data_IF_763400539799
#
_entry.id   IF_763400539799
#
_cell.length_a   1.000
_cell.length_b   1.000
_cell.length_c   1.000
_cell.angle_alpha   90.00
_cell.angle_beta   90.00
_cell.angle_gamma   90.00
#
_symmetry.space_group_name_H-M   'P 1'
#
loop_
_entity.id
_entity.type
_entity.pdbx_description
1 polymer ?
#
# COMPACT_ATOMS: atom_id res chain seq x y z
N UNK A 1 -1.91 26.85 -35.79
CA UNK A 1 -1.74 25.01 -35.73
C UNK A 1 -0.43 25.15 -33.97
N UNK A 2 0.66 25.47 -34.51
CA UNK A 2 1.34 25.55 -33.42
C UNK A 2 0.82 24.83 -31.68
N UNK A 3 0.24 26.18 -31.58
CA UNK A 3 -0.51 26.04 -30.50
C UNK A 3 -1.41 24.76 -30.09
N UNK A 4 -1.75 24.07 -30.55
CA UNK A 4 -2.62 22.94 -30.78
C UNK A 4 -1.65 21.72 -30.40
N UNK A 5 -1.17 21.21 -31.57
CA UNK A 5 0.42 21.07 -31.23
C UNK A 5 0.88 20.55 -30.15
N UNK A 6 1.12 21.41 -29.87
CA UNK A 6 1.86 22.11 -28.42
C UNK A 6 1.03 21.68 -26.82
N UNK A 7 -0.33 22.01 -27.13
CA UNK A 7 -1.72 21.46 -26.38
C UNK A 7 -1.93 19.84 -25.89
N UNK A 8 -1.32 19.37 -27.44
CA UNK A 8 -2.05 17.73 -27.64
C UNK A 8 -0.82 17.05 -27.18
N UNK A 9 0.87 17.41 -26.96
CA UNK A 9 1.89 17.09 -26.83
C UNK A 9 2.36 17.35 -25.04
N UNK A 10 1.15 18.57 -24.95
CA UNK A 10 1.25 18.47 -23.15
C UNK A 10 0.12 17.67 -22.67
N UNK A 11 -0.96 17.65 -23.13
CA UNK A 11 -1.49 16.68 -22.94
C UNK A 11 -1.78 15.05 -22.87
N UNK A 12 -0.42 14.82 -23.90
CA UNK A 12 0.13 13.74 -23.88
C UNK A 12 0.98 13.14 -23.05
N UNK A 13 1.96 14.38 -22.54
CA UNK A 13 3.04 14.36 -21.71
C UNK A 13 2.78 14.44 -20.05
N UNK A 14 1.43 15.39 -19.96
CA UNK A 14 0.70 15.09 -18.78
C UNK A 14 0.06 14.21 -18.55
N UNK A 15 -0.31 13.26 -19.47
CA UNK A 15 -1.01 11.95 -19.56
C UNK A 15 -0.04 10.86 -19.11
N UNK A 16 1.16 11.22 -19.16
CA UNK A 16 2.42 10.50 -19.42
C UNK A 16 2.67 10.12 -17.48
N UNK A 17 2.19 11.20 -16.61
CA UNK A 17 2.56 11.01 -15.03
C UNK A 17 1.26 11.06 -14.24
N UNK A 18 0.74 9.70 -15.22
CA UNK A 18 0.14 8.65 -13.64
C UNK A 18 0.29 8.43 -13.04
N UNK A 19 -0.09 8.50 -11.38
CA UNK A 19 0.80 7.83 -10.39
C UNK A 19 0.97 6.40 -10.79
N UNK A 20 2.71 5.98 -10.32
CA UNK A 20 3.58 5.46 -10.54
C UNK A 20 4.55 4.78 -9.38
N UNK A 21 5.23 3.67 -9.29
CA UNK A 21 6.06 3.71 -8.23
C UNK A 21 7.59 3.39 -8.39
N UNK A 22 8.06 4.29 -7.71
CA UNK A 22 9.68 3.73 -8.10
C UNK A 22 10.32 3.49 -7.09
N UNK A 23 11.42 2.00 -7.35
CA UNK A 23 12.00 1.40 -6.20
C UNK A 23 13.61 1.53 -6.96
N UNK A 24 14.65 1.70 -6.11
CA UNK A 24 15.95 1.62 -6.35
C UNK A 24 16.36 1.30 -4.88
N UNK A 25 17.67 0.86 -5.14
CA UNK A 25 18.88 0.22 -4.05
C UNK A 25 19.79 1.20 -3.42
N UNK A 26 19.94 1.46 -2.61
CA UNK A 26 21.17 2.63 -1.55
C UNK A 26 22.17 1.66 -1.04
N UNK A 27 23.07 1.57 -1.59
CA UNK A 27 24.05 0.86 -0.34
C UNK A 27 25.04 2.14 0.94
N UNK A 28 24.60 3.20 0.51
CA UNK A 28 24.37 3.87 1.95
C UNK A 28 23.32 4.73 2.89
N UNK A 29 23.80 4.94 3.62
CA UNK A 29 23.38 4.86 5.54
C UNK A 29 22.70 6.03 5.14
N UNK A 30 22.46 7.11 4.83
CA UNK A 30 21.74 8.10 4.24
C UNK A 30 20.97 8.34 3.43
N UNK A 31 19.41 8.61 3.68
CA UNK A 31 18.53 8.81 3.26
C UNK A 31 18.43 10.45 2.53
N UNK A 32 19.26 11.12 2.46
CA UNK A 32 19.33 12.72 2.42
C UNK A 32 20.85 12.86 1.06
N UNK A 33 21.07 11.64 0.55
CA UNK A 33 21.79 11.32 -0.15
C UNK A 33 21.41 10.81 -1.47
N UNK A 34 20.16 10.89 -1.81
CA UNK A 34 19.64 9.55 -2.70
C UNK A 34 19.41 10.31 -4.15
N UNK A 35 19.56 11.39 -4.51
CA UNK A 35 19.52 12.40 -5.97
C UNK A 35 20.02 11.16 -6.70
N UNK A 36 21.40 10.73 -6.58
CA UNK A 36 21.74 10.14 -8.08
C UNK A 36 21.48 8.67 -8.00
N UNK A 37 20.73 8.19 -7.05
CA UNK A 37 19.60 6.63 -7.41
C UNK A 37 18.38 6.63 -7.62
N UNK A 38 17.70 8.36 -8.26
CA UNK A 38 16.35 7.81 -8.11
C UNK A 38 16.43 7.54 -9.62
N UNK A 39 16.00 6.50 -9.68
CA UNK A 39 15.70 5.84 -11.60
C UNK A 39 14.87 7.16 -12.17
N UNK A 40 15.05 7.34 -13.33
CA UNK A 40 14.61 8.00 -14.72
C UNK A 40 13.44 7.73 -14.89
N UNK A 41 13.37 6.36 -14.82
CA UNK A 41 11.68 5.95 -15.19
C UNK A 41 10.99 5.40 -14.12
N UNK A 42 9.70 5.39 -13.94
CA UNK A 42 9.27 4.09 -12.69
C UNK A 42 9.57 2.58 -12.90
N UNK A 43 9.78 2.38 -11.81
CA UNK A 43 9.46 0.63 -12.03
C UNK A 43 8.47 -0.14 -12.29
N UNK A 44 7.07 0.65 -11.90
CA UNK A 44 6.00 -0.25 -11.95
C UNK A 44 5.00 1.06 -12.36
N UNK A 45 3.84 0.92 -13.39
CA UNK A 45 3.38 1.77 -14.08
C UNK A 45 1.91 0.92 -14.20
N UNK A 46 0.75 1.75 -14.38
CA UNK A 46 -0.48 1.45 -14.73
C UNK A 46 -0.30 0.53 -16.19
N UNK A 47 0.82 0.31 -17.04
CA UNK A 47 0.84 0.04 -18.27
C UNK A 47 1.38 -1.81 -17.99
N UNK A 48 1.88 -2.01 -16.96
CA UNK A 48 2.18 -2.87 -16.77
C UNK A 48 1.25 -4.23 -15.97
N UNK A 49 0.32 -3.45 -16.05
CA UNK A 49 -1.23 -4.41 -15.30
C UNK A 49 -1.76 -4.84 -16.69
N UNK A 50 -2.25 -6.08 -16.37
CA UNK A 50 -2.47 -7.30 -17.28
C UNK A 50 -3.66 -7.71 -17.59
N UNK A 51 -4.04 -7.60 -15.53
CA UNK A 51 -5.04 -8.35 -15.33
C UNK A 51 -6.44 -7.42 -15.63
N UNK A 52 -6.54 -6.15 -15.18
CA UNK A 52 -7.84 -5.08 -15.34
C UNK A 52 -7.21 -4.21 -16.08
N UNK A 53 -7.92 -2.94 -16.31
CA UNK A 53 -7.87 -1.86 -17.20
C UNK A 53 -6.92 -0.46 -15.92
N UNK A 54 -5.81 -0.56 -15.57
CA UNK A 54 -5.42 0.17 -14.64
C UNK A 54 -5.37 1.86 -15.09
N UNK A 55 -5.89 2.56 -13.98
CA UNK A 55 -6.15 3.94 -14.53
C UNK A 55 -4.48 4.85 -13.81
N UNK A 56 -3.56 4.09 -12.71
CA UNK A 56 -3.05 4.44 -11.73
C UNK A 56 -2.59 3.08 -10.78
N UNK A 57 -1.23 3.15 -10.45
CA UNK A 57 -0.81 2.20 -9.27
C UNK A 57 0.14 3.28 -8.45
N UNK A 58 -0.32 2.71 -7.05
CA UNK A 58 0.16 3.28 -6.22
C UNK A 58 0.53 2.50 -4.47
N UNK A 59 0.81 3.10 -3.48
CA UNK A 59 1.17 2.49 -2.25
C UNK A 59 2.22 1.11 -2.11
N UNK A 60 3.46 1.20 -2.72
CA UNK A 60 4.36 0.11 -2.52
C UNK A 60 4.47 -0.75 -1.26
N UNK A 61 4.43 -1.63 -0.91
CA UNK A 61 4.84 -2.00 -0.13
C UNK A 61 5.70 -3.67 0.29
N UNK A 62 6.81 -3.49 0.03
CA UNK A 62 7.79 -4.58 -0.10
C UNK A 62 7.90 -5.54 1.24
N UNK A 63 8.30 -6.50 0.52
CA UNK A 63 8.28 -7.89 1.62
C UNK A 63 9.74 -8.40 0.85
N UNK A 64 10.62 -9.09 1.44
CA UNK A 64 11.40 -10.18 0.95
C UNK A 64 11.16 -11.60 1.63
N UNK A 65 10.97 -12.67 0.68
CA UNK A 65 11.02 -13.82 0.38
C UNK A 65 11.46 -14.54 0.60
N UNK A 66 12.08 -15.61 0.64
CA UNK A 66 13.10 -16.91 0.29
C UNK A 66 13.54 -16.58 -1.03
N UNK A 67 14.38 -15.42 -0.59
CA UNK A 67 14.77 -14.76 -1.55
C UNK A 67 14.82 -14.13 -2.56
N UNK A 68 13.48 -13.52 -2.73
CA UNK A 68 12.58 -12.87 -3.96
C UNK A 68 12.15 -11.97 -3.19
N UNK A 69 12.31 -10.57 -3.63
CA UNK A 69 11.39 -9.50 -3.28
C UNK A 69 10.02 -9.29 -4.18
N UNK A 70 8.63 -9.08 -2.97
CA UNK A 70 7.52 -8.63 -3.32
C UNK A 70 7.34 -6.69 -3.17
N UNK A 71 6.67 -6.80 -4.28
CA UNK A 71 6.13 -5.61 -4.03
C UNK A 71 4.44 -5.76 -4.17
N UNK A 72 3.82 -5.51 -2.79
CA UNK A 72 2.22 -5.11 -2.96
C UNK A 72 1.81 -3.54 -3.41
N UNK A 73 0.59 -3.72 -4.20
CA UNK A 73 0.35 -2.05 -4.32
C UNK A 73 -1.18 -1.64 -4.32
N UNK A 74 -1.76 -0.80 -4.35
CA UNK A 74 -2.79 -0.19 -5.06
C UNK A 74 -2.83 -0.54 -6.45
N UNK A 75 -3.92 -0.96 -6.96
CA UNK A 75 -4.28 -1.01 -8.53
C UNK A 75 -5.85 -0.04 -8.72
N UNK A 76 -5.27 1.17 -9.25
CA UNK A 76 -6.79 1.74 -9.62
C UNK A 76 -7.89 1.27 -10.93
N UNK A 77 -8.37 0.55 -11.04
CA UNK A 77 -9.54 -0.59 -11.72
C UNK A 77 -10.11 0.38 -12.37
N UNK A 78 -9.82 0.60 -13.60
CA UNK A 78 -10.73 1.90 -14.29
C UNK A 78 -12.17 1.31 -14.71
N UNK A 79 -12.75 0.35 -14.62
CA UNK A 79 -13.79 -0.45 -15.39
C UNK A 79 -14.52 -0.66 -13.99
N UNK A 80 -13.54 -0.78 -12.81
CA UNK A 80 -14.97 -1.31 -11.63
C UNK A 80 -14.59 -0.16 -10.62
N UNK A 81 -14.10 0.93 -11.13
CA UNK A 81 -13.83 2.27 -10.27
C UNK A 81 -13.44 1.96 -8.85
N UNK A 82 -12.47 1.26 -8.00
CA UNK A 82 -12.46 0.82 -7.10
C UNK A 82 -11.12 0.36 -7.16
N UNK A 83 -10.07 0.24 -5.91
CA UNK A 83 -8.59 0.22 -5.31
C UNK A 83 -9.15 -1.05 -5.44
N UNK A 84 -7.92 -1.97 -5.65
CA UNK A 84 -7.92 -3.67 -5.68
C UNK A 84 -6.24 -3.90 -5.59
N UNK A 85 -5.97 -4.92 -4.73
CA UNK A 85 -4.34 -4.68 -4.56
C UNK A 85 -3.69 -5.95 -5.23
N UNK A 86 -2.54 -5.69 -6.16
CA UNK A 86 -1.54 -6.43 -7.24
C UNK A 86 -0.42 -6.84 -6.43
N UNK A 87 0.26 -7.62 -7.26
CA UNK A 87 1.36 -7.62 -6.37
C UNK A 87 2.49 -7.82 -7.94
N UNK A 88 3.89 -7.60 -7.73
CA UNK A 88 5.09 -7.72 -8.56
C UNK A 88 5.76 -8.31 -7.84
N UNK A 89 6.49 -8.94 -8.85
CA UNK A 89 7.78 -9.99 -8.23
C UNK A 89 9.29 -9.48 -8.20
N UNK A 90 10.46 -9.32 -8.00
CA UNK A 90 11.69 -9.05 -8.32
C UNK A 90 12.83 -10.15 -7.92
N UNK A 91 13.84 -10.41 -8.39
CA UNK A 91 15.19 -11.04 -7.72
C UNK A 91 16.13 -10.33 -7.48
N UNK A 92 16.21 -9.26 -8.04
CA UNK A 92 17.71 -8.11 -7.94
C UNK A 92 16.81 -7.27 -7.20
N UNK A 93 15.59 -6.61 -6.88
CA UNK A 93 15.06 -5.46 -6.39
C UNK A 93 15.14 -4.30 -7.12
N UNK A 94 15.71 -4.17 -8.53
CA UNK A 94 15.45 -3.55 -9.64
C UNK A 94 14.35 -3.59 -10.88
N UNK A 95 13.89 -4.76 -11.07
CA UNK A 95 13.46 -5.25 -11.92
C UNK A 95 12.13 -5.75 -11.28
N UNK A 96 11.02 -5.27 -11.54
CA UNK A 96 9.99 -5.96 -10.94
C UNK A 96 8.81 -6.82 -12.62
N UNK A 97 8.57 -7.83 -12.14
CA UNK A 97 7.38 -8.35 -12.93
C UNK A 97 5.98 -8.51 -12.14
N UNK A 98 5.17 -7.93 -12.77
CA UNK A 98 3.76 -8.08 -12.51
C UNK A 98 3.48 -9.81 -12.44
N UNK A 99 2.61 -9.80 -11.37
CA UNK A 99 2.17 -11.66 -10.94
C UNK A 99 0.67 -11.50 -11.52
N UNK A 100 -0.25 -10.44 -10.53
CA UNK A 100 -1.77 -10.62 -10.70
C UNK A 100 -2.21 -9.69 -9.79
N UNK A 101 -3.67 -9.29 -9.63
CA UNK A 101 -4.58 -8.73 -8.45
C UNK A 101 -4.31 -9.94 -7.33
N UNK A 102 -3.90 -10.19 -6.13
CA UNK A 102 -4.25 -10.88 -5.30
C UNK A 102 -5.30 -10.64 -4.35
N UNK A 103 -5.64 -9.60 -3.87
CA UNK A 103 -7.28 -8.88 -3.18
C UNK A 103 -7.64 -8.30 -3.47
N UNK A 104 -9.21 -8.70 -3.88
CA UNK A 104 -10.64 -7.85 -4.69
C UNK A 104 -11.70 -8.05 -3.35
N UNK A 105 -12.14 -6.59 -2.78
CA UNK A 105 -13.17 -6.84 -2.36
C UNK A 105 -14.62 -6.16 -2.97
N UNK A 106 -15.39 -6.09 -2.60
CA UNK A 106 -16.88 -5.04 -3.07
C UNK A 106 -16.76 -3.90 -2.76
N UNK A 107 -15.51 -3.40 -2.16
CA UNK A 107 -15.16 -1.89 -1.80
C UNK A 107 -13.83 -1.49 -2.41
N UNK A 108 -13.92 -0.24 -2.17
CA UNK A 108 -11.99 -0.19 -2.38
C UNK A 108 -10.81 -0.31 -1.53
N UNK A 109 -9.72 -0.90 -1.98
CA UNK A 109 -8.92 -1.27 -1.01
C UNK A 109 -7.56 -0.63 -1.82
N UNK A 110 -6.81 0.06 -0.54
CA UNK A 110 -5.10 1.09 -1.06
C UNK A 110 -4.40 0.84 0.52
N UNK A 111 -3.16 1.67 -0.13
CA UNK A 111 -2.24 0.99 1.37
C UNK A 111 -2.15 -0.16 1.84
N UNK A 112 -1.66 -1.18 1.15
CA UNK A 112 -1.44 -3.05 1.43
C UNK A 112 -0.64 -3.29 2.09
N UNK A 113 -0.58 -2.74 4.12
CA UNK A 113 0.58 -3.31 4.57
C UNK A 113 0.53 -4.33 4.55
N UNK A 114 1.88 -4.90 4.67
CA UNK A 114 2.41 -6.15 4.60
C UNK A 114 3.69 -6.46 5.94
N UNK A 115 3.32 -7.63 6.45
CA UNK A 115 3.89 -8.06 8.12
C UNK A 115 4.17 -9.49 7.90
N UNK A 116 5.69 -9.84 8.07
CA UNK A 116 5.65 -11.29 7.85
C UNK A 116 6.30 -11.55 9.98
N UNK A 117 5.46 -12.41 10.53
CA UNK A 117 5.26 -12.58 11.85
C UNK A 117 5.27 -14.29 11.86
N UNK A 118 6.44 -14.98 12.77
CA UNK A 118 6.18 -15.90 12.89
C UNK A 118 6.16 -17.00 11.43
N UNK A 119 6.33 -16.82 10.92
CA UNK A 119 6.69 -17.87 9.62
C UNK A 119 5.19 -17.32 9.39
N UNK A 120 4.36 -16.37 9.37
CA UNK A 120 2.90 -16.21 8.42
C UNK A 120 3.31 -15.07 7.98
N UNK A 121 1.95 -14.38 6.66
CA UNK A 121 1.93 -13.20 6.40
C UNK A 121 0.92 -12.78 6.53
N UNK A 122 0.81 -11.33 6.90
CA UNK A 122 -0.45 -10.48 6.67
C UNK A 122 -0.85 -9.70 5.99
N UNK A 123 -2.06 -8.69 5.66
CA UNK A 123 -1.93 -7.90 4.98
C UNK A 123 -2.93 -6.96 5.63
N UNK A 124 -2.69 -5.67 5.81
CA UNK A 124 -3.71 -4.40 6.54
C UNK A 124 -4.20 -3.48 5.49
N UNK A 125 -4.86 -3.70 4.29
CA UNK A 125 -5.08 -2.97 3.39
C UNK A 125 -5.79 -1.22 3.94
N UNK A 126 -6.10 -0.54 3.61
CA UNK A 126 -7.04 0.90 3.68
C UNK A 126 -8.36 -0.09 3.28
N UNK A 127 -9.25 0.20 3.88
CA UNK A 127 -10.59 -0.44 3.82
C UNK A 127 -11.61 1.07 4.17
N UNK A 128 -11.42 1.81 4.67
CA UNK A 128 -12.16 3.12 5.27
C UNK A 128 -13.42 3.63 4.33
N UNK A 129 -13.57 3.10 3.11
CA UNK A 129 -14.98 2.87 1.94
C UNK A 129 -16.11 1.91 2.56
N UNK A 130 -15.39 1.20 3.78
CA UNK A 130 -16.13 0.26 4.50
C UNK A 130 -16.32 -0.08 5.66
N UNK A 131 -15.54 1.26 6.46
CA UNK A 131 -15.75 1.71 8.16
C UNK A 131 -14.90 0.54 8.72
N UNK A 132 -13.98 0.07 8.19
CA UNK A 132 -13.38 -0.97 9.07
C UNK A 132 -11.85 -1.13 8.45
N UNK A 133 -10.76 -1.86 9.66
CA UNK A 133 -9.80 -1.91 9.84
C UNK A 133 -9.29 -3.78 9.20
N UNK A 134 -9.48 -4.05 8.25
CA UNK A 134 -9.43 -5.47 8.36
C UNK A 134 -7.77 -6.13 8.14
N UNK A 135 -7.93 -7.46 8.83
CA UNK A 135 -6.82 -7.95 8.69
C UNK A 135 -6.94 -9.18 7.87
N UNK A 136 -5.97 -9.47 6.91
CA UNK A 136 -5.75 -10.83 6.32
C UNK A 136 -4.66 -11.34 6.20
N UNK A 137 -4.50 -12.85 6.04
CA UNK A 137 -3.71 -13.93 6.46
C UNK A 137 -3.98 -14.36 5.12
N UNK A 138 -2.47 -14.77 4.69
CA UNK A 138 -1.96 -15.12 3.33
C UNK A 138 -2.46 -17.08 3.55
N UNK A 139 -3.13 -17.49 3.17
CA UNK A 139 -3.31 -19.41 2.88
C UNK A 139 -2.39 -19.63 1.99
N UNK A 140 -2.14 -18.96 0.81
CA UNK A 140 -0.91 -19.61 -0.25
C UNK A 140 -0.03 -18.48 -0.46
N UNK A 141 1.20 -17.72 0.41
CA UNK A 141 1.39 -16.21 0.12
C UNK A 141 2.81 -16.28 -1.32
N UNK A 142 2.51 -15.29 -2.36
CA UNK A 142 1.98 -13.82 -2.00
C UNK A 142 0.51 -13.90 -2.39
N UNK A 143 -0.39 -15.20 -3.04
CA UNK A 143 -1.18 -15.51 -4.27
C UNK A 143 -2.69 -15.36 -3.61
N UNK A 144 -2.65 -15.98 -2.16
CA UNK A 144 -4.10 -16.34 -1.63
C UNK A 144 -4.04 -15.71 -0.54
N UNK A 145 -5.34 -14.80 -0.18
CA UNK A 145 -5.60 -14.50 1.38
C UNK A 145 -7.20 -14.12 1.16
N UNK A 146 -6.96 -14.48 2.76
CA UNK A 146 -8.08 -14.80 3.24
C UNK A 146 -8.08 -13.60 4.77
N UNK A 147 -9.75 -13.31 4.90
CA UNK A 147 -10.11 -12.32 5.87
C UNK A 147 -9.99 -13.30 7.12
N UNK A 148 -8.85 -12.70 8.11
CA UNK A 148 -8.54 -13.13 9.15
C UNK A 148 -9.73 -12.84 10.35
N UNK A 149 -9.79 -11.59 10.52
CA UNK A 149 -10.23 -10.41 11.66
C UNK A 149 -10.51 -9.12 10.65
N UNK A 150 -11.56 -8.48 11.71
CA UNK A 150 -12.09 -6.98 11.30
C UNK A 150 -11.39 -6.33 13.08
N UNK A 151 -10.62 -5.30 12.87
CA UNK A 151 -9.47 -5.27 14.22
C UNK A 151 -10.07 -4.04 14.89
N UNK A 152 -10.91 -2.95 13.58
CA UNK A 152 -11.39 -1.35 13.99
C UNK A 152 -12.40 -1.57 13.11
N UNK A 153 -13.92 -1.27 13.62
CA UNK A 153 -15.05 -0.68 12.80
C UNK A 153 -16.01 0.27 13.21
N UNK A 154 -16.86 1.14 12.41
CA UNK A 154 -17.45 2.31 12.72
C UNK A 154 -17.20 3.55 12.34
N UNK A 155 -15.73 3.23 12.14
CA UNK A 155 -15.18 4.89 11.01
C UNK A 155 -14.42 4.18 9.31
N UNK A 156 -14.06 5.27 9.04
CA UNK A 156 -13.63 5.65 7.79
C UNK A 156 -12.22 5.70 8.56
N UNK A 157 -11.40 4.70 8.78
CA UNK A 157 -9.91 4.62 9.26
C UNK A 157 -8.79 4.65 7.64
N UNK A 158 -8.13 4.88 7.91
CA UNK A 158 -7.24 5.32 6.84
C UNK A 158 -5.72 5.19 7.23
N UNK A 159 -4.73 4.59 6.59
CA UNK A 159 -3.26 4.52 6.82
C UNK A 159 -3.08 3.27 7.60
N UNK A 160 -3.72 2.59 7.74
CA UNK A 160 -3.39 1.68 9.07
C UNK A 160 -2.36 1.06 8.87
N UNK A 161 -1.64 1.31 10.29
CA UNK A 161 -0.03 0.71 10.17
C UNK A 161 0.34 0.30 11.62
N UNK A 162 0.77 -1.05 11.83
CA UNK A 162 1.10 -1.96 12.91
C UNK A 162 2.83 -1.78 13.25
N UNK A 163 2.76 -2.32 14.57
CA UNK A 163 4.24 -2.05 15.07
C UNK A 163 4.39 -2.78 15.99
N UNK A 164 5.51 -3.58 16.68
CA UNK A 164 5.71 -4.30 17.64
C UNK A 164 6.72 -3.33 18.74
N UNK A 165 6.23 -3.16 19.95
CA UNK A 165 6.78 -2.41 20.62
C UNK A 165 6.69 -2.46 21.92
N UNK A 166 7.80 -2.81 22.75
CA UNK A 166 7.27 -3.13 24.22
C UNK A 166 6.51 -4.12 24.71
N UNK A 167 6.70 -5.34 23.95
CA UNK A 167 5.52 -6.61 24.28
C UNK A 167 4.55 -6.26 23.63
N UNK A 168 3.70 -4.99 23.14
CA UNK A 168 2.47 -5.15 22.64
C UNK A 168 2.52 -4.40 20.95
N UNK A 169 1.37 -5.03 20.63
CA UNK A 169 1.04 -4.49 18.61
C UNK A 169 0.36 -2.64 19.20
N UNK A 170 0.81 -1.97 18.08
CA UNK A 170 0.60 -0.70 18.03
C UNK A 170 -0.06 -0.55 16.93
N UNK A 171 -1.08 0.06 16.70
CA UNK A 171 -1.22 0.09 15.26
C UNK A 171 -2.09 1.91 15.19
N UNK A 172 -0.87 2.49 14.04
CA UNK A 172 -1.63 4.06 14.23
C UNK A 172 -2.72 3.64 12.77
N UNK A 173 -3.46 4.83 12.98
CA UNK A 173 -4.61 5.22 11.62
C UNK A 173 -5.26 6.72 12.00
N UNK A 174 -5.48 7.48 10.76
CA UNK A 174 -5.84 8.29 10.47
C UNK A 174 -6.99 8.26 10.13
N UNK A 175 -7.92 9.12 10.94
CA UNK A 175 -9.59 9.33 10.35
C UNK A 175 -9.92 9.97 9.02
N UNK A 176 -10.47 9.22 7.94
CA UNK A 176 -10.81 10.00 6.81
C UNK A 176 -10.37 11.40 5.93
N UNK A 177 -10.43 12.25 7.36
CA UNK A 177 -10.45 13.47 7.14
C UNK A 177 -9.03 14.16 7.27
N UNK A 178 -8.02 12.76 7.70
CA UNK A 178 -6.66 12.82 8.11
C UNK A 178 -6.05 14.12 8.75
N UNK A 179 -7.13 14.61 9.52
CA UNK A 179 -7.06 15.45 10.59
C UNK A 179 -7.03 15.01 11.93
N UNK A 180 -6.89 13.65 12.07
CA UNK A 180 -6.58 13.36 13.39
C UNK A 180 -5.70 11.60 13.41
N UNK A 181 -4.44 11.95 13.85
CA UNK A 181 -3.96 10.32 14.12
C UNK A 181 -4.65 9.95 15.83
N UNK A 182 -4.72 8.47 15.79
CA UNK A 182 -5.34 7.87 16.45
C UNK A 182 -4.48 6.89 16.69
N UNK A 183 -3.92 6.35 17.90
CA UNK A 183 -3.48 5.01 17.82
C UNK A 183 -4.36 4.19 19.04
N UNK A 184 -3.85 2.78 18.41
CA UNK A 184 -4.63 1.71 19.38
C UNK A 184 -3.39 0.21 19.32
N UNK A 185 -3.97 -0.29 20.70
CA UNK A 185 -2.82 -1.62 21.01
C UNK A 185 -3.68 -2.41 21.44
N UNK A 186 -2.68 -3.65 21.30
CA UNK A 186 -3.58 -4.95 21.03
C UNK A 186 -2.31 -5.94 21.73
N UNK A 187 -2.36 -7.17 22.54
CA UNK A 187 -1.21 -7.93 23.07
C UNK A 187 -1.30 -8.83 22.24
N UNK A 188 -1.80 -9.17 20.46
CA UNK A 188 -1.82 -9.52 19.78
C UNK A 188 -2.11 -9.27 18.22
N UNK A 189 -1.58 -9.83 17.19
CA UNK A 189 -1.93 -8.50 15.94
C UNK A 189 -3.55 -8.89 15.63
N UNK A 190 -3.75 -9.89 15.54
CA UNK A 190 -5.13 -10.16 15.83
C UNK A 190 -6.15 -9.97 16.92
N UNK A 191 -5.79 -9.82 17.68
CA UNK A 191 -6.02 -8.86 18.79
C UNK A 191 -7.51 -8.43 18.66
N UNK A 192 -8.10 -7.84 20.06
CA UNK A 192 -9.16 -6.93 20.26
C UNK A 192 -8.14 -5.30 20.17
N UNK A 193 -8.18 -4.51 19.30
CA UNK A 193 -7.51 -3.18 19.78
C UNK A 193 -7.96 -2.47 20.78
N UNK A 194 -7.65 -1.51 21.38
CA UNK A 194 -8.21 -0.68 22.57
C UNK A 194 -7.03 0.62 22.19
N UNK A 195 -8.12 1.72 22.24
CA UNK A 195 -7.75 3.01 21.98
C UNK A 195 -6.53 3.70 23.21
N UNK A 196 -5.56 4.24 22.54
CA UNK A 196 -4.66 4.82 23.51
C UNK A 196 -5.46 5.97 24.38
N UNK A 197 -5.18 5.82 25.54
CA UNK A 197 -5.56 7.55 26.57
C UNK A 197 -5.72 8.77 26.06
N UNK A 198 -4.16 8.79 25.27
CA UNK A 198 -4.26 10.12 24.73
C UNK A 198 -4.44 10.33 23.50
N UNK A 199 -5.59 9.49 22.58
CA UNK A 199 -6.15 10.15 21.42
C UNK A 199 -6.70 11.35 21.44
N UNK A 200 -6.82 11.90 20.05
CA UNK A 200 -5.72 11.84 19.11
C UNK A 200 -3.94 12.44 19.34
N UNK A 201 -3.74 11.75 19.00
CA UNK A 201 -1.96 11.88 18.90
C UNK A 201 -1.69 12.96 18.27
N UNK A 202 -2.26 13.58 17.35
CA UNK A 202 -1.75 14.98 16.46
C UNK A 202 -2.19 16.18 17.40
N UNK A 203 -1.65 16.91 18.45
CA UNK A 203 -1.85 18.00 18.98
C UNK A 203 -1.71 19.41 17.66
N UNK A 204 -2.11 19.96 17.26
CA UNK A 204 -2.25 20.97 16.90
C UNK A 204 -1.95 22.01 18.01
N UNK A 205 -0.53 22.06 18.37
CA UNK A 205 -0.34 23.31 19.11
C UNK A 205 -0.51 24.70 18.54
#
# INVERSE_FOLDING_TARGET
MINQIKKIILKVIAKKRAWSIGIFSISKTSLFEIESFIPNEPTITALDITDCKASFVADPFLIKENGIIYCFFEIKDKIKNKGVIGVSSSQDGINFDYQKIVLEEQFHLSYPSIYAINGEHYMIPESGENNDVRLYKANDFPYDWKLEKILLQGKAYADATITFYENRWYMFVSENTHDKLEVFYSDTIDGTYQPHSQNPIDRKS
#
